data_IF_154445956806
#
_entry.id   IF_154445956806
#
_cell.length_a   1.000
_cell.length_b   1.000
_cell.length_c   1.000
_cell.angle_alpha   90.00
_cell.angle_beta   90.00
_cell.angle_gamma   90.00
#
_symmetry.space_group_name_H-M   'P 1'
#
loop_
_entity.id
_entity.type
_entity.pdbx_description
1 polymer ?
#
# COMPACT_ATOMS: atom_id res chain seq x y z
N UNK A 1 -10.07 -8.19 -5.86
CA UNK A 1 -9.00 -8.88 -6.35
C UNK A 1 -7.99 -8.28 -5.87
N UNK A 2 -7.06 -9.09 -5.41
CA UNK A 2 -5.55 -8.71 -4.68
C UNK A 2 -4.65 -8.92 -5.26
N UNK A 3 -3.38 -8.64 -5.95
CA UNK A 3 -2.19 -9.00 -6.59
C UNK A 3 -1.23 -9.59 -5.61
N UNK A 4 0.25 -9.26 -6.34
CA UNK A 4 1.21 -9.34 -5.20
C UNK A 4 1.26 -8.50 -4.57
N UNK A 5 1.67 -9.12 -3.20
CA UNK A 5 2.25 -8.93 -2.12
C UNK A 5 3.93 -8.87 -1.67
N UNK A 6 4.15 -8.17 -1.70
CA UNK A 6 5.97 -7.71 -1.53
C UNK A 6 5.91 -7.23 0.28
N UNK A 7 6.83 -8.04 0.53
CA UNK A 7 7.01 -8.09 2.46
C UNK A 7 8.18 -7.21 2.11
N UNK A 8 8.56 -5.84 3.05
CA UNK A 8 9.84 -5.29 3.05
C UNK A 8 9.71 -4.85 4.66
N UNK A 9 11.01 -4.60 5.23
CA UNK A 9 11.42 -4.45 6.50
C UNK A 9 10.17 -3.62 7.44
N UNK A 10 9.94 -2.40 6.82
CA UNK A 10 9.13 -1.72 7.31
C UNK A 10 7.92 -0.97 6.53
N UNK A 11 7.10 -1.67 5.20
CA UNK A 11 6.54 -1.50 4.43
C UNK A 11 5.72 -2.97 3.91
N UNK A 12 4.87 -2.90 3.26
CA UNK A 12 4.59 -4.05 2.37
C UNK A 12 3.70 -3.31 1.37
N UNK A 13 3.75 -3.33 -0.03
CA UNK A 13 3.49 -3.22 -1.35
C UNK A 13 2.59 -4.57 -1.90
N UNK A 14 1.41 -4.01 -2.25
CA UNK A 14 0.27 -4.32 -2.36
C UNK A 14 -0.12 -4.06 -3.81
N UNK A 15 -0.77 -5.18 -5.09
CA UNK A 15 -0.82 -4.80 -5.93
C UNK A 15 -2.28 -5.00 -5.84
N UNK A 16 -3.14 -3.83 -6.29
CA UNK A 16 -4.71 -4.48 -6.49
C UNK A 16 -5.45 -3.10 -7.56
N UNK A 17 -6.24 -3.73 -8.36
CA UNK A 17 -7.00 -3.35 -9.47
C UNK A 17 -6.71 -1.31 -9.58
N UNK A 18 -6.70 -0.85 -10.89
CA UNK A 18 -6.50 0.53 -11.09
C UNK A 18 -7.88 1.34 -10.39
N UNK A 19 -8.71 0.91 -10.76
CA UNK A 19 -10.14 1.57 -10.64
C UNK A 19 -10.80 1.64 -9.24
N UNK A 20 -9.90 0.52 -8.45
CA UNK A 20 -10.04 0.13 -6.64
C UNK A 20 -8.74 1.40 -6.08
N UNK A 21 -7.65 1.47 -6.82
CA UNK A 21 -6.65 2.40 -6.31
C UNK A 21 -7.15 3.26 -4.65
N UNK A 22 -7.91 4.53 -5.03
CA UNK A 22 -8.73 4.89 -4.24
C UNK A 22 -9.45 4.83 -3.25
N UNK A 23 -10.43 3.63 -3.51
CA UNK A 23 -11.81 2.71 -2.93
C UNK A 23 -10.59 2.64 -1.71
N UNK A 24 -10.03 1.66 -2.11
CA UNK A 24 -8.34 1.37 -1.06
C UNK A 24 -7.91 1.94 0.37
N UNK A 25 -7.52 2.75 -0.63
CA UNK A 25 -6.56 3.84 -0.12
C UNK A 25 -7.64 4.80 1.01
N UNK A 26 -8.96 5.24 0.64
CA UNK A 26 -9.26 5.73 1.49
C UNK A 26 -10.10 4.91 2.52
N UNK A 27 -10.69 3.60 2.26
CA UNK A 27 -11.09 2.85 3.38
C UNK A 27 -9.99 2.32 4.13
N UNK A 28 -8.83 2.09 3.55
CA UNK A 28 -7.70 1.80 4.86
C UNK A 28 -6.90 2.97 5.57
N UNK A 29 -7.31 4.06 5.47
CA UNK A 29 -7.10 5.46 6.17
C UNK A 29 -7.69 5.46 7.64
N UNK A 30 -9.32 5.04 7.10
CA UNK A 30 -10.31 5.17 8.01
C UNK A 30 -10.16 3.46 8.96
N UNK A 31 -9.35 2.79 8.78
CA UNK A 31 -9.50 1.11 9.27
C UNK A 31 -7.93 1.25 10.13
N UNK A 32 -8.28 0.47 10.95
CA UNK A 32 -6.80 -0.14 11.87
C UNK A 32 -7.01 -1.37 11.73
N UNK A 33 -5.36 -1.75 11.16
CA UNK A 33 -4.67 -3.25 11.37
C UNK A 33 -4.22 -3.75 12.54
N UNK A 34 -4.90 -4.46 13.15
CA UNK A 34 -4.24 -5.19 14.43
C UNK A 34 -3.94 -4.24 15.47
N UNK A 35 -5.12 -3.13 15.67
CA UNK A 35 -5.50 -2.28 16.48
C UNK A 35 -4.50 -0.73 16.30
N UNK A 36 -3.65 -0.87 15.30
CA UNK A 36 -2.90 0.13 14.68
C UNK A 36 -3.23 0.82 13.78
N UNK A 37 -3.33 2.71 13.30
CA UNK A 37 -3.42 3.23 12.60
C UNK A 37 -2.66 2.89 11.31
N UNK A 38 -2.96 2.29 10.15
CA UNK A 38 -2.05 1.98 9.36
C UNK A 38 -1.84 3.06 8.21
N UNK A 39 -0.60 3.94 7.86
CA UNK A 39 -0.32 4.57 6.96
C UNK A 39 -0.20 4.10 5.92
N UNK A 40 -1.41 4.52 5.01
CA UNK A 40 -1.55 4.27 3.23
C UNK A 40 -0.78 5.11 2.11
N UNK A 41 -0.26 4.72 1.26
CA UNK A 41 -0.27 5.98 0.25
C UNK A 41 0.27 5.12 -1.25
N UNK A 42 -0.35 5.67 -2.21
CA UNK A 42 0.04 4.95 -3.64
C UNK A 42 1.63 4.97 -3.75
N UNK A 43 1.75 3.77 -4.25
CA UNK A 43 3.25 3.63 -5.17
C UNK A 43 3.73 4.67 -5.79
N UNK A 44 5.20 4.91 -5.36
CA UNK A 44 5.88 6.04 -6.40
C UNK A 44 6.98 5.63 -7.38
N UNK A 45 6.86 4.70 -8.43
CA UNK A 45 7.81 4.21 -8.85
C UNK A 45 9.12 5.04 -8.86
N UNK A 46 9.16 5.92 -8.63
CA UNK A 46 11.17 7.06 -8.66
C UNK A 46 11.51 7.20 -8.10
N UNK A 47 11.22 6.37 -6.58
CA UNK A 47 12.24 7.00 -5.22
C UNK A 47 13.27 5.92 -4.85
N UNK A 48 12.51 4.41 -5.11
CA UNK A 48 12.74 3.02 -4.86
C UNK A 48 14.23 2.67 -5.83
N UNK A 49 14.69 2.90 -6.87
CA UNK A 49 15.53 3.04 -7.75
C UNK A 49 16.49 3.72 -7.90
N UNK A 50 16.15 4.11 -7.06
CA UNK A 50 17.63 5.35 -6.74
C UNK A 50 18.50 5.15 -5.76
N UNK A 51 18.31 3.56 -4.58
CA UNK A 51 18.71 3.77 -3.95
C UNK A 51 19.80 2.03 -4.01
N UNK A 52 19.39 1.75 -4.89
CA UNK A 52 20.14 0.18 -4.88
C UNK A 52 21.83 0.62 -5.66
#
# INVERSE_FOLDING_TARGET
DIGAIEIADRFSLVEVPEDAADEVIAALRRTTVKGKKATVRRERDQRDQRRR
#
